data_IF_462608027002
#
_entry.id   IF_462608027002
#
_cell.length_a   1.000
_cell.length_b   1.000
_cell.length_c   1.000
_cell.angle_alpha   90.00
_cell.angle_beta   90.00
_cell.angle_gamma   90.00
#
_symmetry.space_group_name_H-M   'P 1'
#
loop_
_entity.id
_entity.type
_entity.pdbx_description
1 polymer ?
#
# COMPACT_ATOMS: atom_id res chain seq x y z
N UNK A 1 1.08 -8.24 -18.66
CA UNK A 1 0.95 -6.95 -18.24
C UNK A 1 0.64 -6.61 -16.47
N UNK A 2 -0.06 -7.58 -15.80
CA UNK A 2 -0.65 -8.33 -14.68
C UNK A 2 0.71 -7.72 -13.85
N UNK A 3 1.55 -8.23 -13.97
CA UNK A 3 2.72 -7.83 -13.14
C UNK A 3 3.26 -6.86 -13.38
N UNK A 4 3.25 -5.97 -14.04
CA UNK A 4 3.53 -4.07 -14.27
C UNK A 4 2.62 -3.48 -13.42
N UNK A 5 0.79 -3.85 -13.48
CA UNK A 5 -0.35 -2.90 -13.06
C UNK A 5 0.11 -3.44 -11.54
N UNK A 6 0.73 -4.56 -11.09
CA UNK A 6 0.63 -5.38 -9.54
C UNK A 6 1.90 -4.45 -9.08
N UNK A 7 3.14 -4.12 -9.64
CA UNK A 7 3.80 -3.61 -9.19
C UNK A 7 3.73 -1.83 -9.32
N UNK A 8 2.88 -1.76 -9.80
CA UNK A 8 2.36 -0.48 -9.89
C UNK A 8 1.24 0.21 -8.71
N UNK A 9 0.48 -0.98 -8.43
CA UNK A 9 -0.89 -1.06 -7.51
C UNK A 9 0.51 -1.22 -5.80
N UNK A 10 1.14 -1.89 -5.78
CA UNK A 10 1.90 -1.83 -5.01
C UNK A 10 2.66 -0.60 -4.45
N UNK A 11 3.87 0.07 -5.57
CA UNK A 11 4.37 1.23 -5.33
C UNK A 11 3.24 1.95 -4.88
N UNK A 12 2.19 2.35 -5.19
CA UNK A 12 1.25 3.24 -4.65
C UNK A 12 0.78 3.04 -3.21
N UNK A 13 0.56 1.62 -3.12
CA UNK A 13 0.33 1.46 -1.62
C UNK A 13 1.21 1.96 -0.72
N UNK A 14 2.73 1.64 -0.60
CA UNK A 14 3.87 1.91 -0.51
C UNK A 14 3.93 3.07 -0.07
N UNK A 15 4.13 4.54 -1.40
CA UNK A 15 3.91 5.64 -1.31
C UNK A 15 3.09 6.01 -0.50
N UNK A 16 1.72 6.08 -0.52
CA UNK A 16 0.84 6.44 0.56
C UNK A 16 0.65 5.90 1.82
N UNK A 17 1.44 4.93 1.88
CA UNK A 17 1.73 4.12 3.34
C UNK A 17 2.88 5.19 4.30
N UNK A 18 3.74 5.80 3.21
CA UNK A 18 4.91 6.45 3.44
C UNK A 18 4.06 8.25 3.71
N UNK A 19 2.98 8.42 3.32
CA UNK A 19 2.80 9.94 3.24
C UNK A 19 1.95 9.96 4.65
N UNK A 20 1.34 8.71 4.65
CA UNK A 20 0.48 8.31 6.33
C UNK A 20 1.39 8.55 7.62
N UNK A 21 3.11 7.60 7.16
CA UNK A 21 3.74 7.82 7.95
C UNK A 21 4.24 8.82 8.58
N UNK A 22 4.34 9.79 7.81
CA UNK A 22 4.73 11.28 7.76
C UNK A 22 3.65 11.87 9.00
N UNK A 23 2.89 11.26 9.31
CA UNK A 23 1.95 12.47 10.14
C UNK A 23 2.07 11.96 11.58
N UNK A 24 2.57 13.66 12.26
CA UNK A 24 2.75 13.53 13.68
C UNK A 24 1.57 14.09 13.96
N UNK A 25 0.46 14.32 14.04
CA UNK A 25 -0.51 14.05 15.12
C UNK A 25 -1.44 13.12 15.19
N UNK A 26 -0.92 11.99 14.42
CA UNK A 26 -1.98 10.59 14.51
C UNK A 26 -0.96 9.61 15.87
N UNK A 27 -1.01 8.69 16.11
CA UNK A 27 -0.59 7.81 16.99
C UNK A 27 -0.28 6.66 15.78
N UNK A 28 1.17 6.37 16.78
CA UNK A 28 1.39 4.76 15.97
C UNK A 28 0.58 3.65 15.66
N UNK A 29 -0.17 3.53 16.30
CA UNK A 29 -1.32 2.51 15.87
C UNK A 29 -2.45 2.90 14.60
N UNK A 30 -2.68 4.08 15.10
CA UNK A 30 -3.96 5.10 13.94
C UNK A 30 -2.91 4.80 12.45
N UNK A 31 -1.47 5.38 12.30
CA UNK A 31 -0.83 5.14 11.51
C UNK A 31 -0.25 3.89 10.70
N UNK A 32 -0.20 2.76 11.70
CA UNK A 32 0.16 1.59 11.20
C UNK A 32 -1.26 0.71 10.98
N UNK A 33 -2.65 1.10 11.54
CA UNK A 33 -3.76 0.85 10.78
C UNK A 33 -4.16 1.42 9.14
N UNK A 34 -3.42 2.90 9.00
CA UNK A 34 -3.89 3.27 7.76
C UNK A 34 -2.73 2.75 6.72
N UNK A 35 -1.48 2.12 6.87
CA UNK A 35 -0.77 1.18 6.04
C UNK A 35 -1.49 0.12 5.93
N UNK A 36 -1.96 -0.65 6.40
CA UNK A 36 -3.00 -1.81 6.36
C UNK A 36 -3.64 -1.36 5.38
N UNK A 37 -4.78 -0.34 5.93
CA UNK A 37 -5.90 0.00 4.74
C UNK A 37 -5.36 0.58 3.86
N UNK A 38 -4.57 1.08 3.59
CA UNK A 38 -3.79 1.96 2.34
C UNK A 38 -3.39 0.65 1.26
N UNK A 39 -2.55 -0.46 1.98
CA UNK A 39 -2.42 -1.53 1.36
C UNK A 39 -3.38 -2.69 0.49
N UNK A 40 -4.50 -3.03 1.74
CA UNK A 40 -5.24 -3.65 1.27
C UNK A 40 -6.50 -2.77 0.28
N UNK A 41 -6.33 -1.81 0.34
CA UNK A 41 -7.38 -0.82 -0.75
C UNK A 41 -6.74 -0.57 -1.86
N UNK A 42 -5.53 -1.02 -2.60
CA UNK A 42 -4.96 -0.94 -3.57
C UNK A 42 -4.75 -2.10 -3.82
N UNK A 43 -5.11 -3.18 -3.30
CA UNK A 43 -4.73 -4.75 -3.54
C UNK A 43 -6.67 -4.78 -4.17
N UNK A 44 -7.71 -4.46 -3.89
CA UNK A 44 -8.73 -4.12 -3.98
C UNK A 44 -8.63 -3.12 -5.17
N UNK A 45 -7.84 -2.06 -5.20
CA UNK A 45 -8.41 -1.24 -6.39
C UNK A 45 -7.96 -2.10 -7.50
N UNK A 46 -6.68 -2.47 -7.44
CA UNK A 46 -6.16 -3.65 -8.88
C UNK A 46 -6.86 -4.62 -9.11
N UNK A 47 -7.92 -5.16 -8.12
CA UNK A 47 -8.53 -6.13 -8.76
C UNK A 47 -9.69 -5.91 -9.41
N UNK A 48 -10.44 -4.77 -8.82
CA UNK A 48 -11.63 -4.26 -9.79
C UNK A 48 -11.00 -3.51 -10.81
N UNK A 49 -10.16 -3.04 -11.03
CA UNK A 49 -9.76 -2.51 -12.38
C UNK A 49 -9.67 -3.15 -13.06
N UNK A 50 -8.67 -4.55 -12.96
CA UNK A 50 -8.27 -5.17 -13.96
C UNK A 50 -9.22 -5.99 -13.86
N UNK A 51 -10.19 -6.60 -13.58
CA UNK A 51 -11.15 -6.95 -14.15
C UNK A 51 -12.74 -6.21 -14.79
N UNK A 52 -12.48 -5.24 -14.28
CA UNK A 52 -13.32 -3.80 -15.21
C UNK A 52 -12.72 -4.02 -17.02
N UNK A 53 -11.09 -3.69 -16.83
CA UNK A 53 -10.57 -3.35 -18.34
C UNK A 53 -10.47 -4.72 -18.87
N UNK A 54 -10.05 -6.14 -18.00
CA UNK A 54 -10.49 -7.48 -18.48
C UNK A 54 -12.22 -7.51 -19.12
N UNK A 55 -12.92 -6.85 -19.00
CA UNK A 55 -14.21 -7.22 -19.73
C UNK A 55 -14.43 -6.33 -21.29
N UNK A 56 -13.90 -4.79 -20.57
CA UNK A 56 -13.98 -3.90 -22.27
C UNK A 56 -13.01 -4.40 -22.79
N UNK A 57 -11.44 -4.86 -22.52
CA UNK A 57 -10.94 -5.41 -23.45
C UNK A 57 -10.49 -7.05 -23.67
N UNK A 58 -11.37 -7.92 -24.32
CA UNK A 58 -11.05 -8.84 -23.44
C UNK A 58 -9.73 -9.88 -24.33
N UNK A 59 -9.12 -10.74 -23.75
CA UNK A 59 -7.84 -11.06 -24.19
C UNK A 59 -6.40 -10.51 -23.48
N UNK A 60 -7.01 -9.23 -22.98
CA UNK A 60 -5.82 -8.21 -22.44
C UNK A 60 -5.33 -9.06 -21.28
N UNK A 61 -6.40 -9.38 -20.13
CA UNK A 61 -5.40 -10.07 -18.92
C UNK A 61 -5.85 -11.44 -18.86
N UNK A 62 -4.79 -12.14 -18.49
CA UNK A 62 -5.05 -13.96 -18.20
C UNK A 62 -5.66 -13.72 -16.81
N UNK A 63 -7.09 -14.26 -16.62
CA UNK A 63 -7.97 -14.37 -15.45
C UNK A 63 -7.08 -15.53 -13.92
N UNK A 64 -6.32 -16.04 -14.28
CA UNK A 64 -5.58 -16.81 -13.31
C UNK A 64 -4.64 -16.28 -12.99
N UNK A 65 -3.94 -15.02 -13.90
CA UNK A 65 -2.40 -14.54 -13.37
C UNK A 65 -2.99 -13.24 -12.60
N UNK A 66 -4.23 -12.71 -13.17
CA UNK A 66 -4.83 -11.86 -12.33
C UNK A 66 -5.25 -11.82 -10.90
N UNK A 67 -5.53 -13.25 -10.54
CA UNK A 67 -5.90 -13.66 -9.62
C UNK A 67 -4.72 -14.21 -8.68
N UNK A 68 -3.71 -14.95 -8.88
CA UNK A 68 -2.25 -15.27 -8.45
C UNK A 68 -1.78 -13.98 -7.60
N UNK A 69 -1.63 -12.05 -8.69
CA UNK A 69 -1.47 -10.70 -8.13
C UNK A 69 -1.77 -10.14 -7.27
N UNK A 70 -3.53 -10.53 -7.58
CA UNK A 70 -4.01 -10.22 -6.32
C UNK A 70 -3.84 -10.46 -4.87
N UNK A 71 -3.96 -12.35 -5.02
CA UNK A 71 -3.54 -13.04 -3.55
C UNK A 71 -2.31 -12.59 -3.10
N UNK A 72 -1.44 -12.69 -3.87
CA UNK A 72 -0.16 -12.21 -3.58
C UNK A 72 0.08 -10.55 -2.70
N UNK A 73 -0.89 -9.27 -3.58
CA UNK A 73 -1.06 -8.10 -3.36
C UNK A 73 -1.70 -7.69 -2.12
N UNK A 74 -3.00 -8.72 -1.82
CA UNK A 74 -3.91 -8.53 -0.78
C UNK A 74 -3.18 -8.85 0.84
N UNK A 75 -2.01 -9.78 0.74
CA UNK A 75 -0.90 -10.32 1.72
C UNK A 75 0.27 -9.41 1.85
N UNK A 76 0.69 -9.12 0.98
CA UNK A 76 2.01 -7.92 0.61
C UNK A 76 2.10 -6.68 0.83
N UNK A 77 0.73 -6.23 0.41
CA UNK A 77 0.83 -4.43 0.34
C UNK A 77 0.40 -4.08 1.53
N UNK A 78 -0.93 -4.57 2.10
CA UNK A 78 -0.69 -4.38 3.74
C UNK A 78 -0.29 -4.62 5.10
N UNK A 79 0.62 -5.90 4.91
CA UNK A 79 1.58 -6.00 5.50
C UNK A 79 3.05 -4.57 5.23
N UNK A 80 3.55 -4.90 4.62
CA UNK A 80 4.32 -3.92 4.01
C UNK A 80 4.27 -2.45 4.21
N UNK A 81 2.92 -1.80 4.29
CA UNK A 81 2.54 -0.63 4.46
C UNK A 81 2.20 -0.14 5.37
N UNK A 82 1.80 -1.44 6.58
CA UNK A 82 1.77 -1.04 7.85
C UNK A 82 3.20 -0.99 8.19
N UNK A 83 4.47 -1.70 7.69
CA UNK A 83 5.48 -1.79 8.40
C UNK A 83 6.38 -0.45 8.25
N UNK A 84 6.07 0.05 6.46
CA UNK A 84 6.28 1.03 6.13
C UNK A 84 6.16 2.28 6.99
N UNK A 85 4.60 2.08 7.33
CA UNK A 85 3.90 3.48 7.77
C UNK A 85 4.21 3.58 9.06
N UNK A 86 4.71 2.37 10.00
CA UNK A 86 4.98 2.23 11.32
C UNK A 86 6.66 2.89 11.30
N UNK A 87 7.60 2.44 10.66
CA UNK A 87 8.81 3.00 10.36
C UNK A 87 9.07 4.54 9.89
N UNK A 88 8.60 5.15 9.28
CA UNK A 88 8.57 5.78 8.83
C UNK A 88 8.25 7.25 10.09
N UNK A 89 7.06 6.63 10.99
CA UNK A 89 6.78 7.81 11.82
C UNK A 89 7.03 7.62 12.92
N UNK A 90 8.34 6.29 13.43
CA UNK A 90 8.68 6.14 14.13
C UNK A 90 10.47 6.97 13.82
N UNK A 91 10.74 7.27 13.16
CA UNK A 91 12.07 7.85 12.01
C UNK A 91 11.27 9.77 12.88
N UNK A 92 10.29 10.04 12.38
CA UNK A 92 9.69 11.17 12.41
C UNK A 92 9.77 11.53 13.81
N UNK A 93 9.07 11.17 14.52
CA UNK A 93 9.28 11.37 16.10
C UNK A 93 10.62 11.26 16.64
N UNK A 94 11.22 9.90 16.62
CA UNK A 94 12.78 10.62 16.64
C UNK A 94 13.31 11.36 16.31
N UNK A 95 13.24 12.28 15.16
CA UNK A 95 14.06 13.56 14.66
C UNK A 95 13.25 14.43 14.97
N UNK A 96 12.36 15.05 15.76
CA UNK A 96 11.19 15.88 16.25
C UNK A 96 11.80 15.53 17.93
N UNK A 97 11.87 14.76 18.32
CA UNK A 97 13.00 14.92 19.73
C UNK A 97 13.74 14.86 20.13
N UNK A 98 14.90 14.82 18.80
CA UNK A 98 16.59 15.48 18.62
C UNK A 98 16.15 17.07 18.25
N UNK A 99 15.37 17.18 17.85
CA UNK A 99 15.27 19.32 17.94
C UNK A 99 14.80 19.94 18.81
N UNK A 100 14.28 19.31 20.26
CA UNK A 100 13.89 19.67 21.61
C UNK A 100 15.30 20.41 22.07
N UNK A 101 15.28 21.45 22.72
CA UNK A 101 16.59 22.05 23.43
C UNK A 101 16.42 21.13 24.85
N UNK A 102 17.11 20.04 25.09
CA UNK A 102 17.60 19.55 25.93
C UNK A 102 18.57 20.17 26.54
#
# INVERSE_FOLDING_TARGET
METISALLAAGAAFGLSYLIGRSLTASTLLVTLGGLASGLGFAILFFVLTVTIGHLMPGLFEPWFVGVHFIGLAVVAPVLGAAIAALTHRHVERVDAARLPF
#
